data_IF_434731062138
#
_entry.id   IF_434731062138
#
_cell.length_a   1.000
_cell.length_b   1.000
_cell.length_c   1.000
_cell.angle_alpha   90.00
_cell.angle_beta   90.00
_cell.angle_gamma   90.00
#
_symmetry.space_group_name_H-M   'P 1'
#
loop_
_entity.id
_entity.type
_entity.pdbx_description
1 polymer ?
#
# COMPACT_ATOMS: atom_id res chain seq x y z
N UNK A 1 23.30 9.00 8.15
CA UNK A 1 22.09 9.58 8.16
C UNK A 1 20.85 8.72 7.28
N UNK A 2 21.07 7.92 6.54
CA UNK A 2 19.99 6.72 5.41
C UNK A 2 19.18 6.01 6.84
N UNK A 3 19.79 5.38 7.89
CA UNK A 3 19.26 4.30 8.60
C UNK A 3 17.62 5.14 9.46
N UNK A 4 18.19 6.11 9.75
CA UNK A 4 16.56 6.66 10.45
C UNK A 4 15.33 6.75 9.99
N UNK A 5 15.43 7.23 8.18
CA UNK A 5 14.26 7.02 7.49
C UNK A 5 13.66 5.80 7.14
N UNK A 6 14.58 5.20 6.97
CA UNK A 6 14.55 3.81 6.45
C UNK A 6 13.66 2.87 8.10
N UNK A 7 13.89 3.17 9.42
CA UNK A 7 13.36 2.43 10.58
C UNK A 7 12.17 3.25 11.40
N UNK A 8 11.72 5.06 10.55
CA UNK A 8 11.09 5.90 11.64
C UNK A 8 9.72 5.50 11.65
N UNK A 9 9.06 4.92 10.53
CA UNK A 9 7.46 4.62 10.76
C UNK A 9 6.76 3.85 9.44
N UNK A 10 7.11 2.27 9.40
CA UNK A 10 6.60 1.63 8.54
C UNK A 10 5.03 1.72 8.51
N UNK A 11 4.82 2.01 9.34
CA UNK A 11 3.15 1.94 10.07
C UNK A 11 2.31 3.20 9.00
N UNK A 12 3.26 4.01 8.82
CA UNK A 12 2.63 5.49 8.05
C UNK A 12 2.11 4.98 6.52
N UNK A 13 2.80 4.01 5.94
CA UNK A 13 2.59 3.41 4.43
C UNK A 13 1.14 3.11 4.57
N UNK A 14 0.62 2.04 5.72
CA UNK A 14 -1.19 2.01 5.65
C UNK A 14 -1.90 2.96 5.78
N UNK A 15 -1.23 3.67 6.29
CA UNK A 15 -2.68 4.84 6.47
C UNK A 15 -2.06 6.03 5.61
N UNK A 16 -1.21 6.00 4.68
CA UNK A 16 -1.53 6.83 3.56
C UNK A 16 -2.01 5.85 2.89
N UNK A 17 -1.67 4.59 2.65
CA UNK A 17 -2.82 4.17 1.54
C UNK A 17 -4.04 3.56 2.15
N UNK A 18 -4.85 3.56 3.41
CA UNK A 18 -6.35 3.66 3.57
C UNK A 18 -6.30 5.58 2.64
N UNK A 19 -5.61 6.20 3.33
CA UNK A 19 -6.30 7.85 2.59
C UNK A 19 -5.93 8.42 1.12
N UNK A 20 -5.30 7.28 0.53
CA UNK A 20 -5.43 7.54 -1.03
C UNK A 20 -6.96 7.07 -1.34
N UNK A 21 -6.71 5.64 -0.82
CA UNK A 21 -8.40 4.85 -1.23
C UNK A 21 -9.27 5.54 -1.30
N UNK A 22 -9.44 6.30 0.13
CA UNK A 22 -10.96 7.08 0.79
C UNK A 22 -10.42 8.41 0.09
N UNK A 23 -9.64 8.81 -0.52
CA UNK A 23 -9.91 10.25 -1.31
C UNK A 23 -10.53 10.27 -1.98
N UNK A 24 -11.50 11.42 -2.13
CA UNK A 24 -12.41 11.69 -3.56
C UNK A 24 -11.67 12.99 -4.48
N UNK A 25 -10.28 13.10 -4.03
CA UNK A 25 -9.45 14.34 -4.82
C UNK A 25 -9.05 13.32 -6.29
N UNK A 26 -9.65 14.32 -7.37
CA UNK A 26 -9.18 14.26 -8.85
C UNK A 26 -8.36 13.40 -9.28
N UNK A 27 -7.37 13.86 -8.62
CA UNK A 27 -5.89 13.26 -9.22
C UNK A 27 -5.64 11.66 -8.13
N UNK A 28 -6.43 10.97 -7.79
CA UNK A 28 -6.31 9.63 -6.79
C UNK A 28 -5.78 8.78 -7.80
N UNK A 29 -6.11 8.79 -9.43
CA UNK A 29 -5.16 7.82 -10.11
C UNK A 29 -3.94 7.88 -9.88
N UNK A 30 -3.00 9.17 -9.88
CA UNK A 30 -1.56 9.02 -10.56
C UNK A 30 -1.21 8.90 -8.88
N UNK A 31 -1.94 9.38 -7.50
CA UNK A 31 -1.55 9.26 -6.61
C UNK A 31 -1.21 7.59 -5.89
N UNK A 32 -2.92 6.76 -6.79
CA UNK A 32 -2.81 5.35 -6.38
C UNK A 32 -1.20 4.34 -7.31
N UNK A 33 -0.88 5.40 -8.57
CA UNK A 33 0.44 4.83 -9.21
C UNK A 33 1.46 5.08 -8.59
N UNK A 34 1.50 6.02 -8.15
CA UNK A 34 2.58 6.22 -7.22
C UNK A 34 3.06 6.04 -5.50
N UNK A 35 1.39 5.26 -4.65
CA UNK A 35 1.75 4.75 -4.25
C UNK A 35 2.07 3.66 -4.54
N UNK A 36 1.62 2.41 -5.14
CA UNK A 36 2.32 1.60 -5.55
C UNK A 36 3.76 1.03 -5.80
N UNK A 37 3.77 1.86 -6.80
CA UNK A 37 5.37 1.64 -6.35
C UNK A 37 6.05 1.79 -5.36
N UNK A 38 5.49 2.84 -4.42
CA UNK A 38 6.03 3.07 -3.07
C UNK A 38 6.11 1.86 -2.48
N UNK A 39 4.87 1.13 -2.63
CA UNK A 39 4.46 -0.19 -1.56
C UNK A 39 5.87 -1.14 -2.25
N UNK A 40 5.49 -1.59 -3.70
CA UNK A 40 6.95 -2.58 -3.98
C UNK A 40 8.30 -2.17 -3.63
N UNK A 41 8.62 -0.33 -3.40
CA UNK A 41 9.76 -0.35 -3.08
C UNK A 41 10.13 -0.52 -1.43
N UNK A 42 9.02 -0.70 -0.54
CA UNK A 42 9.46 -0.70 0.94
C UNK A 42 8.84 -2.06 0.75
N UNK A 43 8.21 -3.53 0.09
CA UNK A 43 8.00 -4.54 0.17
C UNK A 43 8.73 -5.20 0.89
N UNK A 44 10.26 -5.15 0.86
CA UNK A 44 11.32 -5.85 1.85
C UNK A 44 11.28 -5.35 3.32
N UNK A 45 10.77 -4.15 3.56
CA UNK A 45 10.92 -3.46 5.14
C UNK A 45 10.06 -3.72 5.66
N UNK A 46 8.74 -3.50 4.69
CA UNK A 46 6.89 -3.55 5.32
C UNK A 46 6.00 -4.23 4.95
N UNK A 47 5.21 -5.03 5.35
CA UNK A 47 4.09 -5.57 4.50
C UNK A 47 3.12 -5.98 5.93
N UNK A 48 1.74 -5.16 4.98
CA UNK A 48 0.88 -5.72 5.70
C UNK A 48 -0.99 -5.82 5.09
N UNK A 49 -1.84 -6.61 5.62
CA UNK A 49 -2.79 -7.04 4.72
C UNK A 49 -3.45 -5.39 3.71
N UNK A 50 -3.28 -4.33 4.33
CA UNK A 50 -3.67 -3.41 3.61
C UNK A 50 -2.85 -2.88 2.24
N UNK A 51 -1.25 -2.86 2.84
CA UNK A 51 -0.60 -2.81 1.62
C UNK A 51 -0.53 -3.70 0.79
N UNK A 52 -0.56 -5.21 1.36
CA UNK A 52 -0.67 -6.49 0.60
C UNK A 52 -2.00 -6.38 -0.65
N UNK A 53 -2.87 -5.62 -0.05
CA UNK A 53 -3.92 -5.82 -0.59
C UNK A 53 -3.96 -4.79 -2.44
N UNK A 54 -3.12 -3.59 -2.06
CA UNK A 54 -2.83 -2.90 -3.62
C UNK A 54 -2.15 -3.23 -4.12
N UNK A 55 -0.57 -4.31 -3.57
CA UNK A 55 -0.13 -5.54 -4.29
C UNK A 55 -0.52 -6.54 -5.15
N UNK A 56 -1.64 -7.31 -5.01
CA UNK A 56 -2.33 -7.88 -5.24
C UNK A 56 -3.42 -7.33 -6.26
N UNK A 57 -4.21 -6.51 -5.86
CA UNK A 57 -4.94 -5.48 -7.15
C UNK A 57 -4.07 -5.00 -8.23
N UNK A 58 -3.04 -4.27 -8.04
CA UNK A 58 -2.35 -3.13 -9.17
C UNK A 58 -1.19 -3.84 -9.49
N UNK A 59 -0.35 -4.78 -8.86
CA UNK A 59 0.82 -5.15 -9.39
C UNK A 59 0.37 -7.16 -9.96
N UNK A 60 -0.04 -7.71 -8.95
CA UNK A 60 -0.30 -8.97 -9.39
C UNK A 60 -1.44 -9.15 -10.29
N UNK A 61 -2.27 -8.58 -10.05
CA UNK A 61 -3.29 -8.81 -10.77
C UNK A 61 -4.80 -10.00 -10.35
N UNK A 62 -4.38 -10.63 -9.08
CA UNK A 62 -4.62 -11.51 -8.46
C UNK A 62 -6.03 -11.26 -7.40
N UNK A 63 -7.29 -11.50 -8.08
CA UNK A 63 -8.41 -10.65 -7.63
C UNK A 63 -8.92 -11.62 -6.17
N UNK A 64 -8.31 -13.25 -6.36
CA UNK A 64 -9.42 -14.37 -5.44
C UNK A 64 -7.94 -13.93 -4.25
N UNK A 65 -6.76 -13.67 -4.47
CA UNK A 65 -5.85 -13.15 -3.31
C UNK A 65 -6.13 -11.78 -2.56
N UNK A 66 -6.87 -10.79 -3.77
CA UNK A 66 -7.58 -10.03 -3.60
C UNK A 66 -8.63 -9.72 -2.31
N UNK A 67 -9.17 -10.67 -2.56
CA UNK A 67 -10.55 -10.99 -1.69
C UNK A 67 -10.28 -11.59 -0.55
N UNK A 68 -9.35 -12.74 -0.59
CA UNK A 68 -8.95 -13.17 0.87
C UNK A 68 -8.09 -12.04 1.74
N UNK A 69 -7.27 -11.31 1.51
CA UNK A 69 -6.78 -10.17 1.72
C UNK A 69 -8.03 -8.56 2.19
N UNK A 70 -8.81 -8.89 1.72
CA UNK A 70 -9.65 -7.64 2.00
C UNK A 70 -10.69 -8.01 3.29
N UNK A 71 -10.06 -9.40 3.64
CA UNK A 71 -11.22 -9.91 4.75
C UNK A 71 -10.34 -10.07 5.65
N UNK A 72 -8.87 -10.05 5.45
CA UNK A 72 -7.96 -9.93 6.58
C UNK A 72 -7.48 -8.54 6.71
N UNK A 73 -8.14 -7.56 6.67
CA UNK A 73 -7.93 -6.04 6.69
C UNK A 73 -8.63 -5.36 7.83
N UNK A 74 -9.76 -6.29 8.95
CA UNK A 74 -10.32 -5.92 9.72
C UNK A 74 -9.26 -6.17 10.86
#
# INVERSE_FOLDING_TARGET
>A
HLNAIQTLAPHLLRYLTVCVITSTDKKKKSLIRDLVYLIQQESYSYRDPVTEFLECLFVKFDFDGTQQKLRTCE
#
